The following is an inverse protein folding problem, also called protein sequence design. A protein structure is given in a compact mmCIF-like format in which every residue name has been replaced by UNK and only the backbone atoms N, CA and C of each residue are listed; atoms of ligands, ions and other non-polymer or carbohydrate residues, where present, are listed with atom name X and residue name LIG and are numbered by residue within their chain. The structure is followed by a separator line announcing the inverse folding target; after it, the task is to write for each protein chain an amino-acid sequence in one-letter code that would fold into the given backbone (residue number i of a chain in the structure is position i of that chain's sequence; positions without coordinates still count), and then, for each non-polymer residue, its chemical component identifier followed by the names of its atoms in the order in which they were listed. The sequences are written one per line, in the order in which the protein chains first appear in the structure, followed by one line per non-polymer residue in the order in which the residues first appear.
data_IF_444899078974
#
_entry.id   IF_444899078974
#
_cell.length_a   1.000
_cell.length_b   1.000
_cell.length_c   1.000
_cell.angle_alpha   90.00
_cell.angle_beta   90.00
_cell.angle_gamma   90.00
#
_symmetry.space_group_name_H-M   'P 1'
#
loop_
_entity.id
_entity.type
_entity.pdbx_description
1 polymer ?
#
# COMPACT_ATOMS: atom_id res chain seq x y z
N UNK A 1 -5.55 -2.43 -13.64
CA UNK A 1 -3.71 -3.31 -14.16
C UNK A 1 -3.50 -4.46 -14.98
N UNK A 2 -4.71 -5.13 -15.62
CA UNK A 2 -4.51 -5.95 -16.55
C UNK A 2 -3.66 -5.70 -17.37
N UNK A 3 -4.50 -4.96 -18.04
CA UNK A 3 -4.32 -4.07 -19.50
C UNK A 3 -2.56 -3.96 -19.72
N UNK A 4 -1.72 -4.02 -18.79
CA UNK A 4 -0.38 -3.44 -18.71
C UNK A 4 0.28 -4.74 -18.90
N UNK A 5 -0.14 -5.63 -17.77
CA UNK A 5 0.25 -7.10 -18.10
C UNK A 5 0.38 -7.56 -19.05
N UNK A 6 -0.89 -7.66 -19.87
CA UNK A 6 -1.19 -8.63 -20.95
C UNK A 6 0.06 -8.02 -22.31
N UNK A 7 0.15 -6.53 -22.49
CA UNK A 7 0.78 -6.24 -23.21
C UNK A 7 2.64 -6.34 -22.68
N UNK A 8 2.86 -6.96 -21.96
CA UNK A 8 4.60 -7.23 -21.72
C UNK A 8 4.53 -8.44 -21.10
N UNK A 9 4.68 -10.08 -21.94
CA UNK A 9 4.58 -10.99 -21.57
C UNK A 9 5.30 -11.82 -21.02
N UNK A 10 6.49 -10.63 -20.87
CA UNK A 10 8.39 -11.11 -20.70
C UNK A 10 8.74 -10.31 -19.72
N UNK A 11 7.45 -9.37 -18.71
CA UNK A 11 7.71 -8.32 -17.75
C UNK A 11 8.36 -9.22 -16.15
N UNK A 12 9.35 -9.14 -15.88
CA UNK A 12 9.80 -9.94 -15.09
C UNK A 12 9.59 -8.79 -13.77
N UNK A 13 9.79 -7.13 -13.42
CA UNK A 13 9.95 -6.44 -12.66
C UNK A 13 9.18 -5.43 -13.29
N UNK A 14 8.14 -4.91 -11.72
CA UNK A 14 7.11 -4.16 -11.90
C UNK A 14 7.75 -3.43 -10.55
N UNK A 15 7.50 -1.99 -11.19
CA UNK A 15 7.89 -1.03 -9.93
C UNK A 15 6.79 -0.12 -9.89
N UNK A 16 6.08 0.76 -8.59
CA UNK A 16 5.00 1.82 -9.02
C UNK A 16 6.09 2.68 -7.98
N UNK A 17 6.20 3.73 -8.42
CA UNK A 17 6.30 5.30 -7.47
C UNK A 17 5.25 6.01 -6.92
N UNK A 18 5.05 6.56 -6.21
CA UNK A 18 4.18 7.38 -6.07
C UNK A 18 2.72 6.72 -6.27
N UNK A 19 2.23 5.49 -5.28
CA UNK A 19 1.25 4.26 -5.68
C UNK A 19 0.05 4.89 -4.75
N UNK A 20 -0.75 5.53 -5.48
CA UNK A 20 -2.30 6.20 -4.47
C UNK A 20 -3.73 5.06 -5.29
N UNK A 21 -4.57 5.21 -4.42
CA UNK A 21 -5.61 5.29 -4.62
C UNK A 21 -6.29 3.73 -5.37
N UNK A 22 -4.87 2.26 -5.16
CA UNK A 22 -5.80 1.54 -5.33
C UNK A 22 -6.18 0.31 -4.11
N UNK A 23 -6.93 -0.45 -4.35
CA UNK A 23 -7.20 -0.99 -3.61
C UNK A 23 -6.78 -2.51 -3.57
N UNK A 24 -6.88 -3.04 -4.84
CA UNK A 24 -6.43 -4.18 -5.08
C UNK A 24 -5.31 -3.96 -6.21
N UNK A 25 -4.39 -5.06 -6.18
CA UNK A 25 -3.34 -5.06 -6.99
C UNK A 25 -3.06 -6.52 -7.51
N UNK A 26 -3.52 -6.74 -9.21
CA UNK A 26 -3.42 -8.38 -9.32
C UNK A 26 -2.03 -8.72 -10.34
N UNK A 27 -1.41 -9.25 -10.45
CA UNK A 27 -0.11 -10.05 -11.14
C UNK A 27 -0.38 -10.90 -11.06
N UNK A 28 -0.75 -11.59 -12.14
CA UNK A 28 -0.95 -13.07 -12.67
C UNK A 28 0.54 -13.30 -13.51
N UNK A 29 1.06 -12.55 -14.23
CA UNK A 29 2.09 -13.41 -15.28
C UNK A 29 3.13 -14.10 -14.58
N UNK A 30 3.12 -15.26 -15.48
CA UNK A 30 3.89 -15.62 -14.56
C UNK A 30 5.50 -15.58 -14.61
N UNK A 31 6.00 -15.22 -15.52
CA UNK A 31 7.34 -14.39 -15.37
C UNK A 31 7.69 -13.17 -14.25
N UNK A 32 6.70 -12.68 -13.74
CA UNK A 32 6.49 -11.50 -12.97
C UNK A 32 7.28 -12.05 -11.51
N UNK A 33 8.87 -11.62 -11.22
CA UNK A 33 9.60 -12.00 -10.18
C UNK A 33 9.65 -10.82 -9.07
N UNK A 34 9.74 -9.53 -9.58
CA UNK A 34 9.58 -8.81 -8.67
C UNK A 34 8.41 -7.71 -8.48
N UNK A 35 8.14 -7.28 -7.15
CA UNK A 35 7.14 -6.41 -7.20
C UNK A 35 7.56 -4.95 -6.52
N UNK A 36 7.72 -3.93 -6.81
CA UNK A 36 7.87 -2.72 -5.82
C UNK A 36 7.14 -1.83 -5.84
N UNK A 37 6.57 -1.13 -4.88
CA UNK A 37 6.18 -0.34 -4.24
C UNK A 37 7.15 1.04 -3.51
N UNK A 38 7.37 1.78 -3.98
CA UNK A 38 7.72 3.02 -3.48
C UNK A 38 6.99 4.46 -3.22
N UNK A 39 7.18 4.85 -2.24
CA UNK A 39 5.95 5.81 -1.59
C UNK A 39 4.46 5.93 -1.40
N UNK A 40 4.21 4.88 -1.22
CA UNK A 40 2.56 4.14 -1.00
C UNK A 40 2.09 5.05 0.04
N UNK A 41 0.82 5.97 -0.70
CA UNK A 41 0.68 6.47 0.59
C UNK A 41 -0.97 6.30 0.64
N UNK A 42 -1.61 6.41 1.23
CA UNK A 42 -2.95 5.69 1.60
C UNK A 42 -3.46 6.66 2.67
N UNK A 43 -3.71 7.96 2.45
CA UNK A 43 -4.43 8.97 2.81
C UNK A 43 -6.03 9.38 3.19
N UNK A 44 -6.65 8.69 2.59
CA UNK A 44 -8.16 9.46 2.12
C UNK A 44 -9.17 8.52 2.89
N UNK A 45 -9.20 7.42 2.84
CA UNK A 45 -10.54 6.39 3.16
C UNK A 45 -9.65 5.65 4.21
N UNK A 46 -10.71 5.56 5.23
CA UNK A 46 -10.50 4.91 6.86
C UNK A 46 -10.76 3.32 6.03
N UNK A 47 -9.89 2.50 6.97
CA UNK A 47 -9.89 1.05 6.90
C UNK A 47 -9.87 -0.06 5.03
N UNK A 48 -9.23 1.33 4.45
CA UNK A 48 -9.14 0.04 3.36
C UNK A 48 -7.27 -0.52 3.23
N UNK A 49 -7.52 -1.74 3.10
CA UNK A 49 -6.49 -2.59 3.18
C UNK A 49 -6.18 -2.92 1.33
N UNK A 50 -4.65 -2.65 1.49
CA UNK A 50 -4.40 -2.59 -0.25
C UNK A 50 -4.17 -4.34 0.12
N UNK A 51 -4.71 -4.58 -0.93
CA UNK A 51 -5.07 -6.50 -1.14
C UNK A 51 -3.91 -6.66 -2.97
N UNK A 52 -2.94 -7.51 -2.43
CA UNK A 52 -2.09 -8.05 -3.04
C UNK A 52 -2.48 -9.40 -3.87
N UNK A 53 -2.99 -9.76 -5.24
CA UNK A 53 -2.57 -11.28 -5.43
C UNK A 53 -1.65 -11.30 -6.37
N UNK A 54 -0.91 -11.91 -6.16
CA UNK A 54 0.91 -12.16 -6.70
C UNK A 54 1.11 -13.45 -7.16
N UNK A 55 1.13 -14.31 -7.43
CA UNK A 55 1.05 -16.42 -7.41
C UNK A 55 2.40 -16.69 -7.65
N UNK A 56 3.13 -15.38 -8.80
CA UNK A 56 4.36 -15.66 -8.90
C UNK A 56 5.61 -14.65 -8.49
N UNK A 57 5.26 -13.68 -7.84
CA UNK A 57 6.11 -12.64 -7.44
C UNK A 57 6.93 -13.97 -6.19
N UNK A 58 8.33 -13.30 -6.74
CA UNK A 58 8.97 -13.99 -5.11
C UNK A 58 10.14 -12.77 -4.72
N UNK A 59 10.01 -11.65 -4.89
CA UNK A 59 10.10 -10.58 -4.48
C UNK A 59 9.27 -9.38 -3.97
N UNK A 60 9.11 -8.93 -2.96
CA UNK A 60 8.15 -7.84 -2.54
C UNK A 60 8.84 -6.99 -1.88
N UNK A 61 9.17 -5.65 -2.31
CA UNK A 61 9.76 -4.69 -1.72
C UNK A 61 7.66 -3.57 -1.55
N UNK A 62 7.73 -3.07 -0.27
CA UNK A 62 6.63 -2.27 0.09
C UNK A 62 7.25 -1.04 0.88
N UNK A 63 7.50 0.70 0.45
CA UNK A 63 8.11 1.42 1.11
C UNK A 63 6.75 2.57 0.89
N UNK A 64 6.31 2.87 2.15
CA UNK A 64 5.24 3.58 2.55
C UNK A 64 4.75 4.23 3.72
N UNK A 65 3.01 4.34 3.78
CA UNK A 65 2.69 4.87 4.74
C UNK A 65 1.07 4.02 4.06
N UNK A 66 0.67 2.87 5.02
CA UNK A 66 -0.72 2.34 4.79
C UNK A 66 -1.22 1.96 6.11
N UNK A 67 -2.42 2.09 5.94
CA UNK A 67 -3.64 1.19 7.16
C UNK A 67 -3.79 -0.29 7.38
N UNK A 68 -3.53 -1.04 5.82
CA UNK A 68 -2.96 -2.50 6.35
C UNK A 68 -2.62 -2.87 4.39
N UNK A 69 -1.81 -4.38 4.89
CA UNK A 69 -2.04 -4.91 3.55
C UNK A 69 -2.29 -6.56 3.85
N UNK A 70 -3.06 -6.61 2.73
CA UNK A 70 -3.36 -8.29 2.70
C UNK A 70 -2.73 -8.95 1.66
N UNK A 71 -1.82 -9.60 1.55
CA UNK A 71 -1.17 -10.49 0.90
C UNK A 71 -2.29 -12.11 0.11
N UNK A 72 -2.48 -11.79 -0.97
CA UNK A 72 -3.47 -13.39 -1.64
C UNK A 72 -2.75 -14.22 -2.66
N UNK A 73 -3.29 -15.39 -2.20
CA UNK A 73 -2.15 -16.15 -3.53
C UNK A 73 -0.59 -15.87 -4.02
N UNK A 74 0.07 -15.77 -2.91
CA UNK A 74 1.33 -15.16 -2.98
C UNK A 74 2.46 -16.37 -3.16
N UNK A 75 2.00 -17.85 -3.68
CA UNK A 75 2.64 -19.10 -3.35
C UNK A 75 4.38 -19.03 -3.66
N UNK A 76 4.99 -17.81 -4.51
CA UNK A 76 6.20 -18.45 -4.47
C UNK A 76 6.78 -17.04 -4.13
N UNK A 77 6.13 -15.80 -3.55
CA UNK A 77 7.05 -15.25 -2.55
C UNK A 77 7.75 -15.56 -1.54
N UNK A 78 9.11 -15.61 -1.85
CA UNK A 78 10.72 -16.14 -0.86
C UNK A 78 10.91 -14.64 -0.39
N UNK A 79 11.03 -13.61 -0.76
CA UNK A 79 11.47 -12.49 0.16
C UNK A 79 10.29 -11.27 0.05
N UNK A 80 10.25 -10.64 1.05
CA UNK A 80 9.43 -9.44 1.84
C UNK A 80 10.50 -8.31 2.29
N UNK A 81 10.04 -7.66 1.92
CA UNK A 81 11.24 -5.68 2.43
C UNK A 81 9.98 -4.76 2.26
N UNK A 82 8.97 -5.22 3.75
CA UNK A 82 7.98 -4.19 4.28
C UNK A 82 8.49 -3.00 5.14
N UNK A 83 8.65 -2.08 4.64
CA UNK A 83 9.05 -0.27 5.73
C UNK A 83 8.11 0.37 5.39
N UNK A 84 7.01 0.65 6.12
CA UNK A 84 5.98 1.57 6.43
C UNK A 84 5.39 1.86 7.81
N UNK A 85 5.03 3.03 7.64
CA UNK A 85 4.42 3.54 8.84
C UNK A 85 2.83 3.59 8.75
N UNK A 86 2.87 2.72 10.38
CA UNK A 86 1.54 2.32 10.48
C UNK A 86 0.73 3.44 10.84
N UNK A 87 0.95 4.52 11.14
CA UNK A 87 0.87 5.63 12.05
C UNK A 87 -0.19 6.12 11.47
N UNK A 88 -0.81 6.31 10.53
CA UNK A 88 -1.89 7.57 10.04
C UNK A 88 -2.72 7.50 10.98
N UNK A 89 -3.27 6.74 12.01
CA UNK A 89 -3.89 6.21 12.81
C UNK A 89 -3.78 7.41 14.63
N UNK A 90 -2.30 7.16 14.94
CA UNK A 90 -2.13 8.10 15.74
C UNK A 90 -1.81 9.66 15.52
N UNK A 91 -1.31 9.61 13.98
CA UNK A 91 -1.12 11.53 13.69
C UNK A 91 -2.52 11.67 13.63
N UNK A 92 -3.74 11.45 12.83
CA UNK A 92 -4.82 11.45 12.89
C UNK A 92 -5.45 12.02 14.43
N UNK A 93 -5.51 10.94 15.40
CA UNK A 93 -5.89 11.39 16.85
C UNK A 93 -5.27 12.36 17.26
N UNK A 94 -3.92 12.61 17.02
CA UNK A 94 -3.53 13.98 17.40
C UNK A 94 -3.92 14.75 16.79
N UNK A 95 -4.12 15.45 15.61
CA UNK A 95 -4.87 16.37 15.20
C UNK A 95 -6.31 16.63 15.40
N UNK A 96 -6.99 15.85 16.13
CA UNK A 96 -8.39 15.86 16.57
C UNK A 96 -8.77 16.03 18.18
N UNK A 97 -7.39 15.89 19.10
CA UNK A 97 -7.27 16.39 19.90
C UNK A 97 -6.69 17.86 19.87
N UNK A 98 -6.08 18.18 19.40
CA UNK A 98 -5.23 19.68 19.15
C UNK A 98 -6.02 20.40 18.53
N UNK A 99 -7.34 19.97 17.68
CA UNK A 99 -8.41 20.85 17.58
C UNK A 99 -9.89 21.14 18.84
N UNK A 100 -9.99 19.88 19.52
CA UNK A 100 -10.78 20.13 20.17
C UNK A 100 -10.32 20.50 21.62
N UNK A 101 -8.62 21.04 21.77
CA UNK A 101 -8.29 21.60 22.75
C UNK A 101 -8.48 23.07 22.84
N UNK A 102 -8.36 23.68 21.47
CA UNK A 102 -8.24 25.04 21.14
C UNK A 102 -10.02 25.66 21.22
N UNK A 103 -11.35 25.05 21.47
CA UNK A 103 -12.46 25.41 21.89
C UNK A 103 -12.96 25.75 22.61
N UNK A 104 -12.58 25.46 24.22
CA UNK A 104 -12.88 26.39 25.42
C UNK A 104 -12.72 27.20 26.07
N UNK A 105 -12.21 28.81 25.13
CA UNK A 105 -12.33 29.68 26.00
C UNK A 105 -13.32 29.98 26.71
N UNK A 106 -13.81 29.45 27.76
CA UNK A 106 -15.52 30.08 28.86
C UNK A 106 -15.05 31.73 28.75
N UNK A 107 -15.73 32.19 27.70
CA UNK A 107 -15.94 33.89 27.93
C UNK A 107 -16.43 33.83 29.67
N UNK A 108 -15.93 34.92 30.39
CA UNK A 108 -16.47 35.45 31.61
C UNK A 108 -17.81 36.50 31.50
#
# INVERSE_FOLDING_TARGET
MEKILYGCPNLECLKFYHFFGFRRLEIRNVKSRKLVIENLNHDDERDIWLEIIAPYIQNLKILGSCHGISLRNVASLVTAVLNFDFNLLLKRLKRRTYCRGKGRSLLV
#
